data_IF_339310082028
#
_entry.id   IF_339310082028
#
_cell.length_a   1.000
_cell.length_b   1.000
_cell.length_c   1.000
_cell.angle_alpha   90.00
_cell.angle_beta   90.00
_cell.angle_gamma   90.00
#
_symmetry.space_group_name_H-M   'P 1'
#
loop_
_entity.id
_entity.type
_entity.pdbx_description
1 polymer ?
#
# COMPACT_ATOMS: atom_id res chain seq x y z
N UNK A 1 12.99 -10.77 -0.43
CA UNK A 1 11.73 -10.65 0.79
C UNK A 1 10.76 -10.02 -0.71
N UNK A 2 9.69 -10.72 -0.24
CA UNK A 2 8.53 -10.93 -1.73
C UNK A 2 7.66 -10.05 -1.59
N UNK A 3 7.32 -8.84 -0.66
CA UNK A 3 6.71 -7.89 -0.29
C UNK A 3 7.45 -6.44 -0.65
N UNK A 4 6.55 -6.05 -1.56
CA UNK A 4 6.90 -4.90 -1.88
C UNK A 4 7.11 -3.34 -0.69
N UNK A 5 6.04 -3.35 -0.06
CA UNK A 5 5.51 -2.53 0.94
C UNK A 5 6.35 -2.96 2.27
N UNK A 6 7.05 -4.74 2.60
CA UNK A 6 6.91 -5.13 3.88
C UNK A 6 5.56 -5.92 4.11
N UNK A 7 5.66 -6.81 5.01
CA UNK A 7 4.75 -7.82 5.69
C UNK A 7 3.93 -6.55 6.89
N UNK A 8 2.91 -7.15 7.08
CA UNK A 8 2.02 -6.56 8.41
C UNK A 8 2.23 -7.68 9.56
N UNK A 9 2.73 -7.05 10.39
CA UNK A 9 3.09 -7.62 11.47
C UNK A 9 1.74 -8.75 12.11
N UNK A 10 -0.07 -8.48 11.67
CA UNK A 10 -0.20 -9.52 12.14
C UNK A 10 -0.85 -10.32 11.54
N UNK A 11 0.49 -10.80 9.94
CA UNK A 11 0.19 -11.80 9.16
C UNK A 11 -0.46 -13.09 9.88
N UNK A 12 0.25 -13.59 11.29
CA UNK A 12 0.01 -14.71 11.58
C UNK A 12 -1.86 -14.98 11.91
N UNK A 13 -1.90 -13.93 12.47
CA UNK A 13 -3.10 -14.27 13.26
C UNK A 13 -4.21 -13.72 11.44
N UNK A 14 -4.05 -13.61 11.05
CA UNK A 14 -4.81 -13.09 9.27
C UNK A 14 -4.97 -14.63 8.75
N UNK A 15 -3.64 -15.40 8.65
CA UNK A 15 -3.88 -16.91 8.25
C UNK A 15 -4.73 -17.76 9.33
N UNK A 16 -4.81 -17.57 10.69
CA UNK A 16 -5.27 -18.02 11.41
C UNK A 16 -6.75 -18.20 11.10
N UNK A 17 -7.35 -16.94 10.96
CA UNK A 17 -8.92 -16.25 10.63
C UNK A 17 -9.29 -16.73 9.11
N UNK A 18 -7.97 -16.89 8.34
CA UNK A 18 -8.53 -17.25 6.65
C UNK A 18 -8.83 -18.29 6.29
N UNK A 19 -7.76 -18.98 6.97
CA UNK A 19 -7.35 -20.45 6.23
C UNK A 19 -8.22 -21.61 6.63
N UNK A 20 -8.57 -22.47 5.59
CA UNK A 20 -9.07 -23.93 6.11
C UNK A 20 -8.56 -24.80 6.97
N UNK A 21 -9.47 -25.15 8.08
CA UNK A 21 -8.76 -25.92 9.20
C UNK A 21 -9.09 -27.26 8.23
N UNK A 22 -7.98 -28.01 8.35
CA UNK A 22 -7.84 -29.80 7.92
C UNK A 22 -8.25 -30.72 9.02
N UNK A 23 -8.10 -30.13 10.17
CA UNK A 23 -7.79 -31.16 11.38
C UNK A 23 -7.95 -30.84 12.51
N UNK A 24 -8.75 -30.86 13.64
CA UNK A 24 -8.99 -30.51 15.03
C UNK A 24 -9.95 -29.21 14.97
N UNK A 25 -9.59 -28.47 15.68
CA UNK A 25 -10.53 -26.94 16.29
C UNK A 25 -9.55 -25.76 15.86
N UNK A 26 -9.43 -24.71 15.53
CA UNK A 26 -8.91 -23.41 16.30
C UNK A 26 -9.75 -22.30 15.92
N UNK A 27 -9.39 -21.45 16.63
CA UNK A 27 -9.91 -20.23 16.60
C UNK A 27 -10.06 -19.52 15.71
N UNK A 28 -10.93 -18.61 15.36
CA UNK A 28 -10.99 -17.51 13.99
C UNK A 28 -11.61 -16.16 14.60
N UNK A 29 -10.25 -15.26 14.88
CA UNK A 29 -10.10 -14.41 15.35
C UNK A 29 -11.21 -13.44 14.43
N UNK A 30 -11.33 -12.15 15.49
CA UNK A 30 -12.45 -11.39 14.53
C UNK A 30 -11.02 -9.74 14.18
N UNK A 31 -11.35 -9.33 13.26
CA UNK A 31 -10.56 -8.24 13.06
C UNK A 31 -10.34 -6.91 14.44
N UNK A 32 -9.68 -7.37 15.33
CA UNK A 32 -9.24 -6.64 16.47
C UNK A 32 -9.51 -5.05 16.14
N UNK A 33 -10.62 -4.01 16.84
CA UNK A 33 -10.84 -2.85 16.62
C UNK A 33 -9.29 -1.95 17.19
N UNK A 34 -8.40 -2.84 18.59
CA UNK A 34 -7.56 -1.72 18.48
C UNK A 34 -6.52 -1.92 17.17
N UNK A 35 -6.51 -2.70 16.22
CA UNK A 35 -5.23 -2.77 15.21
C UNK A 35 -6.46 -2.07 14.34
N UNK A 36 -7.52 -2.09 13.72
CA UNK A 36 -8.36 -0.91 12.93
C UNK A 36 -7.82 0.83 13.01
N UNK A 37 -7.99 0.88 14.64
CA UNK A 37 -7.92 2.10 14.73
C UNK A 37 -5.69 2.68 14.92
N UNK A 38 -5.04 1.52 14.77
CA UNK A 38 -3.21 1.69 14.74
C UNK A 38 -2.84 1.50 13.67
N UNK A 39 -3.24 0.95 12.53
CA UNK A 39 -2.83 0.18 11.66
C UNK A 39 -2.67 1.65 10.44
N UNK A 40 -3.85 2.37 10.12
CA UNK A 40 -4.06 3.07 9.15
C UNK A 40 -3.42 4.06 9.07
N UNK A 41 -3.02 5.14 10.26
CA UNK A 41 -2.19 6.01 10.25
C UNK A 41 -0.42 5.32 10.07
N UNK A 42 -0.23 4.36 10.39
CA UNK A 42 1.38 3.94 10.16
C UNK A 42 1.49 3.46 8.87
N UNK A 43 0.61 3.00 8.14
CA UNK A 43 0.56 2.82 6.80
C UNK A 43 0.68 3.60 5.78
N UNK A 44 -0.22 4.91 6.57
CA UNK A 44 -0.21 6.49 5.67
C UNK A 44 1.35 6.99 5.57
N UNK A 45 1.57 7.12 6.71
CA UNK A 45 3.00 7.87 6.85
C UNK A 45 3.90 7.49 6.15
N UNK A 46 4.00 6.04 6.01
CA UNK A 46 5.03 5.40 5.27
C UNK A 46 4.77 5.69 3.88
N UNK A 47 3.77 5.62 3.13
CA UNK A 47 3.39 6.06 2.02
C UNK A 47 3.54 7.30 1.28
N UNK A 48 3.31 8.44 2.44
CA UNK A 48 3.43 9.80 2.47
C UNK A 48 5.05 9.94 2.24
N UNK A 49 5.99 9.31 3.43
CA UNK A 49 7.11 9.45 3.41
C UNK A 49 8.01 8.26 1.88
N UNK A 50 7.67 7.73 2.02
CA UNK A 50 7.70 7.09 0.10
C UNK A 50 8.16 8.27 -1.07
N UNK A 51 6.82 8.85 -0.96
CA UNK A 51 6.57 9.86 -1.82
C UNK A 51 7.30 10.47 -2.01
N UNK A 52 7.45 11.65 -0.79
CA UNK A 52 8.10 12.58 -0.03
C UNK A 52 9.54 12.59 -0.57
N UNK A 53 10.03 11.51 -0.72
CA UNK A 53 11.77 11.05 -0.58
C UNK A 53 11.81 10.71 -2.19
N UNK A 54 10.88 10.26 -2.67
CA UNK A 54 11.14 9.96 -4.48
C UNK A 54 10.96 11.02 -5.28
N UNK A 55 10.11 12.00 -4.90
CA UNK A 55 10.11 13.59 -5.04
C UNK A 55 11.57 13.88 -5.09
N UNK A 56 12.46 14.13 -4.09
CA UNK A 56 13.94 14.85 -3.71
C UNK A 56 14.68 13.96 -4.32
N UNK A 57 14.67 12.45 -4.12
CA UNK A 57 15.67 11.63 -4.77
C UNK A 57 15.95 11.31 -6.01
N UNK A 58 14.61 11.37 -6.77
CA UNK A 58 14.80 10.69 -8.29
C UNK A 58 13.73 11.29 -9.06
N UNK A 59 12.78 12.08 -8.64
CA UNK A 59 12.25 12.86 -9.61
C UNK A 59 13.01 14.02 -10.50
N UNK A 60 13.45 14.72 -9.31
CA UNK A 60 14.51 15.90 -9.79
C UNK A 60 15.75 15.44 -10.73
N UNK A 61 16.02 13.91 -10.87
CA UNK A 61 17.20 13.41 -11.75
C UNK A 61 16.44 12.75 -12.88
N UNK A 62 15.52 12.83 -13.41
CA UNK A 62 14.60 12.40 -14.31
C UNK A 62 14.62 10.64 -14.02
N UNK A 63 14.99 9.89 -12.79
CA UNK A 63 15.03 8.75 -12.30
C UNK A 63 13.62 8.08 -12.61
N UNK A 64 13.15 7.46 -13.57
CA UNK A 64 12.29 6.84 -13.94
C UNK A 64 11.91 5.25 -13.03
N UNK A 65 12.85 4.76 -13.28
CA UNK A 65 12.59 3.59 -12.62
C UNK A 65 12.53 3.42 -11.24
N UNK A 66 13.06 4.60 -10.55
CA UNK A 66 13.18 4.16 -8.93
C UNK A 66 11.99 5.01 -8.58
N UNK A 67 11.34 6.45 -9.48
CA UNK A 67 9.87 6.81 -9.43
C UNK A 67 8.92 5.65 -9.06
N UNK A 68 8.87 4.78 -10.12
CA UNK A 68 7.54 3.53 -10.46
C UNK A 68 7.89 2.42 -9.59
N UNK A 69 9.09 2.66 -8.83
CA UNK A 69 9.49 1.54 -7.98
C UNK A 69 8.66 2.38 -6.46
N UNK A 70 8.67 3.45 -6.15
CA UNK A 70 8.51 4.45 -5.21
C UNK A 70 6.67 4.28 -5.16
N UNK A 71 6.34 4.57 -6.55
CA UNK A 71 4.68 4.95 -6.46
C UNK A 71 4.48 3.38 -6.35
N UNK A 72 4.78 2.25 -6.72
CA UNK A 72 4.13 0.90 -6.34
C UNK A 72 4.15 0.85 -5.33
N UNK A 73 5.40 0.74 -4.32
CA UNK A 73 5.86 1.00 -2.68
C UNK A 73 4.88 1.52 -2.15
N UNK A 74 4.53 2.66 -2.36
CA UNK A 74 3.42 3.95 -1.86
C UNK A 74 1.63 3.34 -1.47
N UNK A 75 1.87 2.71 -3.10
CA UNK A 75 0.29 2.46 -3.37
C UNK A 75 0.17 1.27 -2.19
N UNK A 76 1.17 0.27 -2.21
CA UNK A 76 0.83 -0.94 -1.40
C UNK A 76 0.90 -0.69 0.11
N UNK A 77 1.75 0.35 0.24
CA UNK A 77 1.43 0.66 1.88
C UNK A 77 0.04 1.41 2.16
N UNK A 78 -0.11 2.26 1.10
CA UNK A 78 -1.63 3.05 1.16
C UNK A 78 -3.09 1.58 1.22
N UNK A 79 -2.58 1.18 0.07
CA UNK A 79 -3.65 -0.06 0.48
C UNK A 79 -4.00 -1.15 1.39
N UNK A 80 -2.67 -1.31 2.31
CA UNK A 80 -2.68 -1.71 3.47
C UNK A 80 -3.64 -0.92 4.63
N UNK A 81 -3.27 0.28 4.63
CA UNK A 81 -4.27 1.42 5.10
C UNK A 81 -5.44 1.29 5.01
N UNK A 82 -5.90 0.80 3.94
CA UNK A 82 -7.21 1.12 3.37
C UNK A 82 -7.82 -0.60 4.19
N UNK A 83 -7.48 -1.24 4.00
CA UNK A 83 -7.83 -2.57 4.20
C UNK A 83 -7.90 -2.48 5.63
N UNK A 84 -6.70 -2.17 6.22
CA UNK A 84 -6.74 -2.01 7.86
C UNK A 84 -8.16 -1.18 8.43
N UNK A 85 -8.57 -0.17 7.88
CA UNK A 85 -9.38 0.40 8.31
C UNK A 85 -11.17 0.00 7.96
N UNK A 86 -10.87 -0.83 6.72
CA UNK A 86 -12.06 -1.62 6.93
C UNK A 86 -12.25 -3.20 7.40
N UNK A 87 -11.06 -2.99 8.67
CA UNK A 87 -11.01 -4.31 9.21
C UNK A 87 -10.89 -5.78 8.26
N UNK A 88 -9.91 -5.38 7.33
CA UNK A 88 -10.04 -6.52 6.32
C UNK A 88 -8.56 -7.37 6.91
N UNK A 89 -8.39 -8.47 6.98
CA UNK A 89 -7.54 -9.16 6.83
C UNK A 89 -6.65 -9.40 5.44
N UNK A 90 -5.23 -9.28 5.91
CA UNK A 90 -4.39 -9.49 4.32
C UNK A 90 -3.17 -10.69 4.70
N UNK A 91 -2.80 -11.14 3.85
CA UNK A 91 -2.09 -12.31 4.01
C UNK A 91 -0.90 -12.17 2.85
N UNK A 92 -1.41 -12.28 1.87
CA UNK A 92 -0.25 -11.49 0.54
C UNK A 92 -0.91 -10.37 -0.73
N UNK A 93 0.04 -9.93 -1.47
CA UNK A 93 0.08 -8.65 -2.19
C UNK A 93 -0.89 -8.49 -3.20
N UNK A 94 -1.11 -10.51 -3.92
CA UNK A 94 -1.50 -10.23 -5.23
C UNK A 94 -2.59 -9.49 -5.82
N UNK A 95 -4.09 -9.12 -4.72
CA UNK A 95 -4.69 -8.15 -4.89
C UNK A 95 -5.03 -7.07 -3.91
N UNK A 96 -4.31 -6.99 -3.67
CA UNK A 96 -4.10 -6.31 -2.72
C UNK A 96 -4.74 -4.30 -2.86
N UNK A 97 -3.73 -4.03 -4.14
CA UNK A 97 -4.34 -2.66 -4.50
C UNK A 97 -6.22 -2.87 -5.28
N UNK A 98 -6.17 -4.03 -5.26
CA UNK A 98 -7.67 -3.91 -6.34
C UNK A 98 -8.55 -3.83 -5.30
N UNK A 99 -7.92 -4.61 -3.91
CA UNK A 99 -9.25 -4.75 -2.67
C UNK A 99 -9.54 -3.54 -2.21
N UNK A 100 -7.95 -2.66 -2.15
CA UNK A 100 -8.10 -1.30 -1.46
C UNK A 100 -8.49 0.17 -2.74
N UNK A 101 -9.04 -0.57 -4.29
CA UNK A 101 -9.18 0.31 -5.14
C UNK A 101 -8.71 1.11 -5.99
N UNK A 102 -7.14 0.77 -5.73
CA UNK A 102 -6.39 2.01 -5.91
C UNK A 102 -5.34 1.54 -7.26
N UNK A 103 -6.43 0.94 -8.29
CA UNK A 103 -5.96 0.77 -9.57
C UNK A 103 -5.35 1.48 -10.31
N UNK A 104 -6.46 2.84 -10.23
CA UNK A 104 -5.64 4.09 -11.38
C UNK A 104 -4.09 4.41 -11.17
N UNK A 105 -3.55 3.62 -9.75
CA UNK A 105 -2.00 3.58 -9.96
C UNK A 105 -1.54 3.30 -11.44
N UNK A 106 -2.04 2.11 -11.89
CA UNK A 106 -1.35 1.55 -12.91
C UNK A 106 -1.88 2.21 -14.09
N UNK A 107 -2.18 3.10 -14.34
CA UNK A 107 -2.50 4.15 -15.35
C UNK A 107 -1.01 5.61 -14.92
N UNK A 108 -1.64 5.89 -13.72
CA UNK A 108 -0.38 6.98 -13.23
C UNK A 108 1.43 6.25 -13.85
N UNK A 109 1.40 4.95 -13.51
CA UNK A 109 2.25 4.62 -13.53
C UNK A 109 2.98 4.09 -15.06
N UNK A 110 1.80 3.88 -16.18
CA UNK A 110 1.80 3.66 -17.56
C UNK A 110 2.63 4.82 -18.06
N UNK A 111 1.76 6.53 -17.61
CA UNK A 111 2.13 7.56 -18.37
C UNK A 111 3.73 7.90 -18.25
N UNK A 112 4.65 7.30 -17.66
CA UNK A 112 5.81 7.70 -17.37
C UNK A 112 6.74 8.08 -18.28
N UNK A 113 7.52 9.28 -17.84
CA UNK A 113 8.25 9.84 -18.87
C UNK A 113 9.57 10.68 -18.02
N UNK A 114 11.02 10.68 -18.66
CA UNK A 114 12.04 11.31 -17.54
C UNK A 114 12.09 12.83 -17.36
N UNK A 115 11.31 13.31 -17.66
CA UNK A 115 11.45 14.82 -17.52
C UNK A 115 11.15 15.18 -16.10
N UNK A 116 11.59 15.69 -15.60
CA UNK A 116 11.51 15.83 -13.56
C UNK A 116 10.00 16.54 -13.16
N UNK A 117 9.53 17.69 -13.83
CA UNK A 117 8.24 18.52 -14.23
C UNK A 117 7.45 17.17 -14.29
N UNK A 118 7.14 16.25 -15.11
CA UNK A 118 6.51 15.28 -15.39
C UNK A 118 6.16 14.06 -13.95
N UNK A 119 7.47 13.81 -14.24
CA UNK A 119 7.57 12.65 -12.63
C UNK A 119 7.17 13.37 -11.16
N UNK A 120 6.90 15.00 -11.25
CA UNK A 120 6.74 15.57 -10.01
C UNK A 120 4.79 15.76 -9.85
N UNK A 121 4.75 15.66 -10.85
CA UNK A 121 3.25 15.91 -11.21
C UNK A 121 2.40 14.42 -11.51
N UNK A 122 3.39 13.31 -11.39
CA UNK A 122 2.56 11.94 -11.20
C UNK A 122 3.10 11.47 -10.03
N UNK A 123 3.96 12.33 -9.38
CA UNK A 123 4.26 11.41 -7.34
C UNK A 123 2.46 12.94 -6.83
N UNK A 124 2.25 13.82 -7.01
CA UNK A 124 1.45 15.27 -7.18
C UNK A 124 -0.03 14.03 -7.09
N UNK A 125 -0.08 13.45 -8.36
CA UNK A 125 -1.17 12.80 -8.58
C UNK A 125 -1.39 11.53 -8.05
N UNK A 126 -0.29 10.75 -7.88
CA UNK A 126 -0.56 9.74 -6.59
C UNK A 126 -0.66 9.83 -5.53
N UNK A 127 -0.14 11.02 -4.89
CA UNK A 127 -0.63 11.23 -3.69
C UNK A 127 -1.95 11.91 -3.31
N UNK A 128 -2.62 12.69 -4.59
CA UNK A 128 -3.81 12.81 -4.60
C UNK A 128 -5.06 11.59 -4.15
N UNK A 129 -4.42 10.69 -4.82
CA UNK A 129 -5.22 9.02 -4.85
C UNK A 129 -5.35 9.02 -3.91
N UNK A 130 -3.77 8.79 -3.10
CA UNK A 130 -4.09 7.87 -1.78
C UNK A 130 -4.61 9.35 -0.83
N UNK A 131 -4.68 10.29 -0.79
CA UNK A 131 -5.34 10.50 0.54
C UNK A 131 -6.93 10.93 0.16
N UNK A 132 -7.25 10.81 -1.20
CA UNK A 132 -9.04 10.14 -1.24
C UNK A 132 -9.43 8.54 -0.72
N UNK A 133 -8.44 7.92 -0.94
CA UNK A 133 -8.44 6.43 -0.19
C UNK A 133 -8.83 6.88 0.96
N UNK A 134 -8.50 7.63 2.09
CA UNK A 134 -8.33 7.52 2.98
C UNK A 134 -9.60 7.64 4.14
N UNK A 135 -10.80 7.93 3.32
CA UNK A 135 -12.21 7.81 3.85
C UNK A 135 -12.89 6.77 3.51
#
# INVERSE_FOLDING_TARGET
>A
MFHLAGIPSYLLVAELALNQVLRGQLPRPRFPRALRDAAPPIWRDKAELTLRYARSAYAARGQVAEVAGALATAGMQAAHAVLAARGEWVTNEKRLLHRAGLRELDEIIAGRRPEPETLDRMLSHAQELLLRSAD
#
